data_IF_649051649537
#
_entry.id   IF_649051649537
#
_cell.length_a   1.000
_cell.length_b   1.000
_cell.length_c   1.000
_cell.angle_alpha   90.00
_cell.angle_beta   90.00
_cell.angle_gamma   90.00
#
_symmetry.space_group_name_H-M   'P 1'
#
loop_
_entity.id
_entity.type
_entity.pdbx_description
1 polymer ?
#
# COMPACT_ATOMS: atom_id res chain seq x y z
N UNK A 1 20.61 28.26 35.54
CA UNK A 1 21.75 27.78 34.42
C UNK A 1 21.35 27.77 33.27
N UNK A 2 22.12 28.56 32.16
CA UNK A 2 22.49 28.37 30.59
C UNK A 2 23.58 28.17 30.14
N UNK A 3 22.89 27.01 29.00
CA UNK A 3 24.35 26.67 28.28
C UNK A 3 24.86 27.48 27.18
N UNK A 4 25.99 27.48 26.92
CA UNK A 4 26.75 28.18 26.25
C UNK A 4 25.38 28.48 24.71
N UNK A 5 25.03 27.16 24.02
CA UNK A 5 24.55 27.40 23.09
C UNK A 5 23.30 28.13 23.08
N UNK A 6 22.83 28.17 24.24
CA UNK A 6 21.24 28.40 24.40
C UNK A 6 21.55 29.80 24.87
N UNK A 7 22.78 30.48 25.69
CA UNK A 7 23.03 31.94 25.40
C UNK A 7 23.34 32.43 23.62
N UNK A 8 23.85 31.58 23.36
CA UNK A 8 24.47 32.08 21.76
C UNK A 8 23.19 32.60 20.85
N UNK A 9 22.10 31.22 20.99
CA UNK A 9 20.80 31.40 20.66
C UNK A 9 19.76 32.69 21.13
N UNK A 10 19.82 32.94 22.23
CA UNK A 10 19.09 34.05 22.51
C UNK A 10 19.62 35.49 22.65
N UNK A 11 21.08 35.45 22.44
CA UNK A 11 21.64 36.61 22.10
C UNK A 11 22.31 37.35 23.57
N UNK A 12 22.49 36.50 24.60
CA UNK A 12 22.74 36.51 25.80
C UNK A 12 24.25 36.63 26.06
N UNK A 13 25.08 36.92 24.82
CA UNK A 13 26.70 36.26 25.16
C UNK A 13 27.01 37.60 25.92
N UNK A 14 27.72 37.28 26.68
CA UNK A 14 29.04 38.62 27.80
C UNK A 14 27.74 38.84 29.23
N UNK A 15 26.63 38.25 29.68
CA UNK A 15 26.17 38.87 30.35
C UNK A 15 26.13 37.62 31.52
N UNK A 16 26.11 37.66 32.93
CA UNK A 16 26.25 36.77 34.11
C UNK A 16 24.69 36.61 34.16
N UNK A 17 24.34 35.88 34.09
CA UNK A 17 22.55 35.53 34.03
C UNK A 17 22.22 35.20 35.65
N UNK A 18 23.07 34.53 36.09
CA UNK A 18 23.04 34.48 37.65
C UNK A 18 22.69 35.55 38.40
N UNK A 19 21.38 35.35 39.18
CA UNK A 19 20.81 36.01 39.93
C UNK A 19 19.40 36.99 39.22
N UNK A 20 19.60 37.12 37.82
CA UNK A 20 18.55 37.80 37.07
C UNK A 20 17.27 36.71 36.80
N UNK A 21 15.71 37.68 36.77
CA UNK A 21 15.00 37.26 36.85
C UNK A 21 14.78 37.35 35.45
N UNK A 22 13.88 35.46 35.35
CA UNK A 22 13.82 34.84 33.76
C UNK A 22 13.20 36.00 33.40
N UNK A 23 11.77 36.74 33.57
CA UNK A 23 10.70 37.23 32.90
C UNK A 23 12.20 38.76 32.55
N UNK A 24 12.79 39.13 32.96
CA UNK A 24 13.60 40.28 32.33
C UNK A 24 14.33 39.95 31.09
N UNK A 25 14.50 38.38 31.11
CA UNK A 25 15.26 38.01 30.12
C UNK A 25 14.39 37.61 29.05
N UNK A 26 13.40 37.34 29.06
CA UNK A 26 12.57 36.37 28.43
C UNK A 26 11.13 37.10 28.25
N UNK A 27 10.75 38.32 28.20
CA UNK A 27 9.42 38.88 28.19
C UNK A 27 8.37 38.49 28.20
N UNK A 28 8.31 37.57 26.93
CA UNK A 28 7.40 36.56 26.49
C UNK A 28 6.81 35.62 27.36
N UNK A 29 7.48 34.73 28.59
CA UNK A 29 7.28 33.86 29.39
C UNK A 29 6.17 34.15 30.24
N UNK A 30 4.95 33.91 30.41
CA UNK A 30 4.22 33.97 32.14
C UNK A 30 3.91 33.05 32.56
N UNK A 31 4.96 33.24 34.06
CA UNK A 31 5.40 32.11 34.52
C UNK A 31 4.25 31.71 35.54
N UNK A 32 3.19 32.18 35.51
CA UNK A 32 1.90 31.61 36.12
C UNK A 32 1.23 31.00 35.25
N UNK A 33 0.95 30.97 34.42
CA UNK A 33 0.48 30.36 33.32
C UNK A 33 1.43 28.42 32.97
N UNK A 34 2.64 28.61 32.91
CA UNK A 34 3.25 27.61 33.38
C UNK A 34 3.35 26.97 34.67
N UNK A 35 3.19 27.34 35.38
CA UNK A 35 3.09 26.94 36.91
C UNK A 35 1.66 26.44 37.34
N UNK A 36 0.71 26.54 36.74
CA UNK A 36 -0.78 26.65 36.99
C UNK A 36 -0.80 24.86 35.55
N UNK A 37 -0.08 24.97 34.67
CA UNK A 37 0.50 23.60 34.31
C UNK A 37 1.08 22.85 33.60
N UNK A 38 0.58 21.82 34.61
CA UNK A 38 1.49 20.53 34.51
C UNK A 38 2.03 20.07 34.11
N UNK A 39 1.38 19.96 32.08
CA UNK A 39 1.95 19.27 31.08
C UNK A 39 3.17 20.50 30.43
N UNK A 40 3.25 21.71 30.53
CA UNK A 40 4.27 22.80 30.53
C UNK A 40 4.01 23.33 28.87
N UNK A 41 4.39 23.66 28.57
CA UNK A 41 4.46 24.48 27.36
C UNK A 41 5.18 23.90 26.20
N UNK A 42 5.00 23.73 24.79
CA UNK A 42 5.52 23.20 23.72
C UNK A 42 5.60 23.24 22.65
N UNK A 43 6.57 23.40 21.67
CA UNK A 43 6.45 24.04 20.36
C UNK A 43 5.96 25.73 20.57
N UNK A 44 6.45 26.67 21.21
CA UNK A 44 6.01 27.90 21.39
C UNK A 44 6.96 28.72 20.56
N UNK A 45 6.76 28.89 18.63
CA UNK A 45 7.50 30.12 18.38
C UNK A 45 7.53 31.05 18.55
N UNK A 46 8.92 31.96 18.83
CA UNK A 46 8.85 32.75 19.06
C UNK A 46 9.87 33.87 17.92
N UNK A 47 9.68 35.06 17.71
CA UNK A 47 10.77 35.96 16.94
C UNK A 47 12.04 36.54 17.72
N UNK A 48 13.13 36.70 17.53
CA UNK A 48 14.09 37.24 18.22
C UNK A 48 15.13 37.62 16.78
N UNK A 49 15.07 38.43 17.01
CA UNK A 49 15.97 39.36 15.84
C UNK A 49 15.58 38.82 14.54
N UNK A 50 16.21 38.32 13.59
CA UNK A 50 16.51 37.83 12.47
C UNK A 50 15.45 36.22 12.53
N UNK A 51 16.04 35.38 13.36
CA UNK A 51 15.88 33.80 14.02
C UNK A 51 14.27 33.68 14.56
N UNK A 52 13.71 32.70 14.37
CA UNK A 52 12.47 31.78 14.65
C UNK A 52 13.16 30.66 15.52
N UNK A 53 13.04 30.69 16.98
CA UNK A 53 13.34 29.88 17.53
C UNK A 53 11.58 29.27 18.01
N UNK A 54 12.30 27.49 18.93
CA UNK A 54 11.04 26.77 19.07
C UNK A 54 11.32 26.91 20.48
N UNK A 55 10.51 27.41 21.29
CA UNK A 55 10.94 26.96 23.07
C UNK A 55 9.69 25.67 23.44
N UNK A 56 10.58 24.39 24.05
CA UNK A 56 9.66 23.70 24.77
C UNK A 56 9.90 24.05 26.42
N UNK A 57 8.97 24.61 27.32
CA UNK A 57 9.18 24.77 29.12
C UNK A 57 8.52 23.53 29.41
N UNK A 58 9.47 23.44 31.18
CA UNK A 58 8.42 22.50 31.38
C UNK A 58 8.48 23.14 33.12
N UNK A 59 7.32 22.71 33.69
CA UNK A 59 7.76 23.22 35.19
C UNK A 59 7.96 22.25 35.62
N UNK A 60 8.93 22.65 36.88
CA UNK A 60 10.03 21.38 37.63
C UNK A 60 9.39 21.78 39.21
N UNK A 61 8.95 20.51 39.81
CA UNK A 61 8.16 20.62 41.52
C UNK A 61 9.52 19.80 42.14
N UNK A 62 9.45 20.00 43.42
CA UNK A 62 10.24 19.43 44.19
C UNK A 62 9.05 19.63 45.53
N UNK A 63 8.68 18.39 45.91
CA UNK A 63 7.77 17.97 47.51
C UNK A 63 6.78 18.62 47.20
N UNK A 64 5.75 18.69 45.40
CA UNK A 64 5.09 19.69 44.91
C UNK A 64 5.31 21.25 45.24
N UNK A 65 6.28 21.99 45.84
CA UNK A 65 6.26 22.90 45.69
C UNK A 65 7.14 23.55 44.28
N UNK A 66 6.78 24.64 43.69
CA UNK A 66 7.29 25.06 42.24
C UNK A 66 8.84 25.12 42.59
N UNK A 67 9.74 24.86 42.09
CA UNK A 67 11.42 24.70 41.96
C UNK A 67 11.68 25.69 40.92
N UNK A 68 10.59 25.34 39.90
CA UNK A 68 11.50 26.35 38.79
C UNK A 68 11.01 26.06 37.14
N UNK A 69 11.75 26.32 36.29
CA UNK A 69 11.59 25.57 34.58
C UNK A 69 13.05 25.17 34.25
N UNK A 70 12.38 24.20 33.10
CA UNK A 70 13.48 23.58 32.23
C UNK A 70 12.89 23.98 30.96
N UNK A 71 14.03 24.67 30.23
CA UNK A 71 13.39 25.21 28.67
C UNK A 71 14.81 24.73 28.35
N UNK A 72 14.52 24.09 26.67
CA UNK A 72 15.03 23.78 25.69
C UNK A 72 14.72 24.68 24.08
N UNK A 73 15.83 25.01 23.96
CA UNK A 73 15.72 26.34 22.51
C UNK A 73 16.46 25.90 21.32
N UNK A 74 15.78 25.85 20.45
CA UNK A 74 16.09 25.25 19.26
C UNK A 74 15.80 26.34 17.88
N UNK A 75 16.70 26.89 17.05
CA UNK A 75 16.26 26.92 15.56
C UNK A 75 15.21 26.64 15.17
N UNK A 76 14.07 27.04 14.47
CA UNK A 76 12.86 27.02 13.82
C UNK A 76 13.65 26.29 12.34
N UNK A 77 14.50 26.92 12.02
CA UNK A 77 15.45 26.44 10.49
C UNK A 77 16.26 24.99 10.74
N UNK A 78 16.56 24.47 11.71
CA UNK A 78 16.76 23.40 11.99
C UNK A 78 16.17 22.42 12.34
N UNK A 79 14.69 22.31 13.10
CA UNK A 79 13.50 21.40 12.56
C UNK A 79 13.21 21.15 11.08
N UNK A 80 12.80 22.37 10.39
CA UNK A 80 12.83 21.96 9.22
C UNK A 80 13.76 20.72 8.44
N UNK A 81 14.88 21.20 8.93
CA UNK A 81 16.49 20.27 8.50
C UNK A 81 16.68 19.37 8.30
N UNK A 82 16.03 18.84 9.77
CA UNK A 82 15.72 17.19 10.00
C UNK A 82 14.74 16.62 9.65
N UNK A 83 12.94 17.86 9.62
CA UNK A 83 12.14 16.62 8.84
C UNK A 83 12.26 16.75 7.75
N UNK A 84 13.43 17.67 6.27
CA UNK A 84 13.59 17.30 5.53
C UNK A 84 14.84 15.88 5.11
N UNK A 85 15.77 15.94 6.35
CA UNK A 85 16.25 14.74 6.09
C UNK A 85 15.69 13.76 6.25
N UNK A 86 14.63 13.41 7.24
CA UNK A 86 13.53 12.32 7.82
C UNK A 86 12.99 12.27 6.37
N UNK A 87 12.27 13.10 5.77
CA UNK A 87 11.51 12.95 4.53
C UNK A 87 12.23 11.91 3.23
N UNK A 88 13.66 13.08 3.42
CA UNK A 88 14.92 12.18 2.03
C UNK A 88 15.08 11.19 2.60
N UNK A 89 15.42 10.44 3.81
CA UNK A 89 15.69 9.14 3.95
C UNK A 89 14.18 7.93 3.78
N UNK A 90 12.93 8.74 4.40
CA UNK A 90 11.84 7.97 3.80
C UNK A 90 11.81 7.74 2.83
N UNK A 91 11.86 8.55 1.62
CA UNK A 91 12.18 8.53 0.05
C UNK A 91 12.78 7.70 -0.50
N UNK A 92 13.92 7.74 0.00
CA UNK A 92 14.74 6.71 -0.10
C UNK A 92 14.37 5.31 0.11
N UNK A 93 14.11 4.95 1.06
CA UNK A 93 13.38 3.67 1.36
C UNK A 93 12.21 3.19 0.83
N UNK A 94 11.65 4.22 0.18
CA UNK A 94 10.41 4.07 -0.61
C UNK A 94 8.86 4.31 -0.05
N UNK A 95 9.43 4.48 1.44
CA UNK A 95 8.17 4.89 2.47
C UNK A 95 7.40 5.86 2.37
N UNK A 96 6.93 6.28 1.25
CA UNK A 96 6.09 7.86 1.18
C UNK A 96 5.17 7.15 0.40
N UNK A 97 3.77 7.89 0.53
CA UNK A 97 2.34 7.61 -0.48
C UNK A 97 2.81 8.51 -1.62
N UNK A 98 2.92 8.21 -2.82
CA UNK A 98 2.78 9.02 -4.23
C UNK A 98 1.67 9.82 -4.53
N UNK A 99 0.78 8.74 -4.39
CA UNK A 99 -1.01 8.77 -5.18
C UNK A 99 -1.36 9.74 -4.18
N UNK A 100 -2.35 10.73 -4.86
CA UNK A 100 -3.35 12.04 -4.03
C UNK A 100 -4.91 11.77 -5.08
N UNK A 101 -5.57 11.78 -4.23
CA UNK A 101 -7.13 11.98 -4.52
C UNK A 101 -7.69 12.08 -6.12
N UNK A 102 -6.42 13.46 -6.64
CA UNK A 102 -6.90 13.99 -7.95
C UNK A 102 -6.22 12.99 -8.82
N UNK A 103 -5.43 12.05 -8.66
CA UNK A 103 -4.58 10.49 -9.68
C UNK A 103 -5.76 9.71 -9.63
N UNK A 104 -7.24 9.75 -9.16
CA UNK A 104 -8.22 8.90 -9.14
C UNK A 104 -8.65 9.53 -10.26
N UNK A 105 -8.73 8.68 -11.29
CA UNK A 105 -9.84 9.46 -12.72
C UNK A 105 -10.69 8.79 -12.64
N UNK A 106 -12.27 9.28 -12.86
CA UNK A 106 -13.56 8.91 -12.66
C UNK A 106 -14.49 9.85 -13.16
N UNK A 107 -15.19 9.81 -14.15
CA UNK A 107 -16.68 10.10 -14.21
C UNK A 107 -17.80 9.73 -13.77
N UNK A 108 -17.60 8.30 -12.80
CA UNK A 108 -18.68 7.50 -12.55
C UNK A 108 -19.37 7.91 -10.79
N UNK A 109 -20.30 9.16 -10.63
CA UNK A 109 -21.12 9.16 -9.91
C UNK A 109 -20.72 8.64 -8.36
N UNK A 110 -21.08 7.09 -8.26
CA UNK A 110 -20.26 6.10 -7.13
C UNK A 110 -19.08 6.43 -6.85
N UNK A 111 -17.84 6.53 -7.21
CA UNK A 111 -16.84 6.56 -7.54
C UNK A 111 -16.56 7.91 -6.28
N UNK A 112 -17.20 8.95 -7.04
CA UNK A 112 -17.03 10.31 -7.07
C UNK A 112 -17.49 10.56 -5.20
N UNK A 113 -18.77 9.68 -4.93
CA UNK A 113 -18.95 9.82 -3.86
C UNK A 113 -17.96 9.13 -2.55
N UNK A 114 -17.33 7.88 -3.08
CA UNK A 114 -16.52 7.11 -2.54
C UNK A 114 -15.15 7.95 -2.21
N UNK A 115 -14.52 8.88 -2.81
CA UNK A 115 -13.74 9.69 -3.03
C UNK A 115 -14.03 10.84 -1.96
N UNK A 116 -15.23 11.48 -1.69
CA UNK A 116 -15.85 12.63 -0.81
C UNK A 116 -15.26 12.13 0.67
N UNK A 117 -16.39 10.78 0.28
CA UNK A 117 -16.27 9.85 1.75
C UNK A 117 -14.81 9.20 2.18
N UNK A 118 -14.16 9.16 1.15
CA UNK A 118 -12.34 9.04 1.94
C UNK A 118 -11.86 10.15 2.61
N UNK A 119 -12.15 11.55 1.52
CA UNK A 119 -11.50 12.59 2.19
C UNK A 119 -12.04 12.98 3.51
N UNK A 120 -13.32 12.70 3.90
CA UNK A 120 -13.74 12.84 5.43
C UNK A 120 -12.75 11.72 5.87
N UNK A 121 -12.78 10.79 5.93
CA UNK A 121 -12.07 9.04 6.65
C UNK A 121 -10.43 10.11 6.88
N UNK A 122 -9.76 10.52 5.63
CA UNK A 122 -9.04 10.64 5.83
C UNK A 122 -8.43 11.68 6.92
N UNK A 123 -9.72 12.71 7.63
CA UNK A 123 -9.56 13.52 8.56
C UNK A 123 -9.29 12.88 9.91
N UNK A 124 -9.94 11.51 10.00
CA UNK A 124 -9.70 10.81 11.48
C UNK A 124 -8.51 9.66 11.44
N UNK A 125 -8.30 9.13 12.41
CA UNK A 125 -7.44 8.44 12.60
C UNK A 125 -7.67 6.43 13.04
N UNK A 126 -9.25 6.89 12.95
CA UNK A 126 -9.97 5.21 12.68
C UNK A 126 -9.13 4.54 11.77
N UNK A 127 -9.27 2.67 11.80
CA UNK A 127 -9.19 2.18 10.85
C UNK A 127 -9.69 2.11 9.77
N UNK A 128 -9.13 1.80 8.40
CA UNK A 128 -10.09 1.93 7.65
C UNK A 128 -9.87 0.54 6.80
N UNK A 129 -11.02 0.21 6.62
CA UNK A 129 -10.81 -1.47 5.70
C UNK A 129 -11.80 -1.00 4.45
N UNK A 130 -10.55 -1.15 2.89
CA UNK A 130 -11.28 -0.96 1.71
C UNK A 130 -11.41 -2.16 0.88
N UNK A 131 -12.48 -2.11 0.91
CA UNK A 131 -12.86 -4.05 0.00
C UNK A 131 -13.32 -3.28 -1.39
N UNK A 132 -12.57 -4.17 -2.47
CA UNK A 132 -12.73 -4.61 -3.78
C UNK A 132 -11.84 -6.14 -4.51
N UNK A 133 -12.59 -5.95 -5.74
CA UNK A 133 -11.16 -6.45 -6.37
C UNK A 133 -10.12 -6.61 -6.76
N UNK A 134 -9.35 -7.48 -7.29
CA UNK A 134 -8.39 -7.07 -7.64
C UNK A 134 -7.94 -6.07 -8.71
N UNK A 135 -7.06 -5.10 -9.06
CA UNK A 135 -7.12 -4.35 -9.56
C UNK A 135 -7.77 -3.18 -9.84
N UNK A 136 -8.87 -2.74 -8.88
CA UNK A 136 -9.65 -1.54 -8.73
C UNK A 136 -9.03 -0.96 -8.17
N UNK A 137 -7.94 -0.32 -7.45
CA UNK A 137 -7.06 0.83 -7.42
C UNK A 137 -7.32 1.18 -5.73
N UNK A 138 -7.54 -0.36 -5.06
CA UNK A 138 -7.77 0.03 -3.14
C UNK A 138 -5.96 0.42 -2.78
N UNK A 139 -5.09 0.18 -3.41
CA UNK A 139 -3.58 0.97 -2.84
C UNK A 139 -3.21 2.78 -3.13
N UNK A 140 -4.28 2.68 -4.21
CA UNK A 140 -4.27 4.62 -4.34
C UNK A 140 -5.03 5.09 -4.24
N UNK A 141 -6.50 4.54 -3.25
CA UNK A 141 -7.09 5.44 -1.99
C UNK A 141 -6.37 5.10 -0.92
N UNK A 142 -5.62 3.77 -0.31
CA UNK A 142 -5.16 4.06 0.68
C UNK A 142 -3.51 5.33 0.73
N UNK A 143 -3.04 5.17 -0.21
CA UNK A 143 -2.40 6.40 -0.17
C UNK A 143 -2.90 7.89 -0.33
N UNK A 144 -3.82 7.93 -1.15
CA UNK A 144 -4.65 9.23 -1.03
C UNK A 144 -5.20 9.46 0.43
N UNK A 145 -5.31 8.47 1.03
CA UNK A 145 -6.28 8.48 2.67
C UNK A 145 -4.95 9.02 3.27
N UNK A 146 -3.69 8.15 3.09
CA UNK A 146 -2.57 9.20 4.16
C UNK A 146 -2.08 10.32 3.62
N UNK A 147 -1.93 10.82 2.46
CA UNK A 147 -1.89 12.24 1.68
C UNK A 147 -2.35 13.45 2.08
N UNK A 148 -4.06 13.11 2.30
CA UNK A 148 -4.84 13.65 2.96
C UNK A 148 -5.33 14.16 4.36
N UNK A 149 -4.28 13.48 4.90
CA UNK A 149 -4.26 13.09 6.40
C UNK A 149 -3.51 13.97 7.33
N UNK A 150 -3.71 13.90 9.16
CA UNK A 150 -3.18 14.31 9.88
C UNK A 150 -1.58 13.78 9.48
N UNK A 151 -1.31 12.73 9.09
CA UNK A 151 -0.20 11.98 9.06
C UNK A 151 0.62 11.62 7.62
N UNK A 152 0.11 12.72 6.99
CA UNK A 152 0.60 12.97 5.23
C UNK A 152 2.00 13.20 5.57
N UNK A 153 2.77 13.84 6.27
CA UNK A 153 4.64 14.13 6.52
C UNK A 153 5.07 12.62 6.94
N UNK A 154 3.95 11.83 7.76
CA UNK A 154 4.76 10.69 8.69
C UNK A 154 4.77 9.65 7.27
N UNK A 155 5.90 8.23 8.02
CA UNK A 155 6.04 7.11 6.94
C UNK A 155 4.76 6.70 6.03
N UNK A 156 4.56 5.91 4.84
CA UNK A 156 3.88 5.13 4.49
C UNK A 156 4.51 4.09 4.59
N UNK A 157 3.64 3.34 5.29
CA UNK A 157 4.08 1.76 4.93
C UNK A 157 3.55 0.61 4.02
N UNK A 158 3.32 0.17 2.96
CA UNK A 158 2.31 -0.44 2.19
C UNK A 158 3.41 -2.04 2.16
N UNK A 159 2.20 -2.73 2.64
CA UNK A 159 2.60 -4.49 2.64
C UNK A 159 1.90 -5.53 1.90
N UNK A 160 1.94 -5.95 0.99
CA UNK A 160 0.81 -7.09 0.61
C UNK A 160 1.26 -8.28 1.78
N UNK A 161 0.27 -8.79 2.17
CA UNK A 161 0.22 -9.89 3.25
C UNK A 161 0.53 -11.31 2.58
N UNK A 162 -0.27 -11.57 0.90
CA UNK A 162 -0.16 -12.69 0.43
C UNK A 162 1.16 -12.44 -0.33
N UNK A 163 1.95 -11.86 -0.45
CA UNK A 163 3.70 -11.65 -1.19
C UNK A 163 4.26 -12.25 -0.39
N UNK A 164 4.28 -12.20 0.85
CA UNK A 164 5.29 -12.64 1.90
C UNK A 164 5.25 -13.83 2.68
N UNK A 165 5.76 -14.98 2.56
CA UNK A 165 5.85 -16.06 3.16
C UNK A 165 5.45 -15.99 4.29
N UNK A 166 4.34 -17.27 5.08
CA UNK A 166 3.45 -16.97 6.60
C UNK A 166 4.56 -17.13 7.62
N UNK A 167 6.34 -17.73 7.11
CA UNK A 167 7.19 -18.02 8.36
C UNK A 167 8.44 -16.40 8.73
N UNK A 168 7.65 -15.54 7.44
CA UNK A 168 8.61 -14.39 7.37
C UNK A 168 7.45 -13.26 7.93
N UNK A 169 6.52 -13.41 7.67
CA UNK A 169 5.63 -12.26 7.65
C UNK A 169 5.59 -11.72 9.00
N UNK A 170 5.34 -12.59 10.36
CA UNK A 170 5.47 -12.57 11.24
C UNK A 170 6.61 -11.38 12.11
N UNK A 171 7.97 -12.08 11.39
CA UNK A 171 9.62 -11.19 11.44
C UNK A 171 9.32 -9.72 10.81
N UNK A 172 8.24 -9.53 9.95
CA UNK A 172 8.86 -8.87 9.03
C UNK A 172 7.72 -7.41 9.98
N UNK A 173 6.08 -7.77 10.24
CA UNK A 173 5.55 -6.84 10.74
C UNK A 173 5.93 -6.46 12.45
N UNK A 174 6.63 -7.66 12.61
CA UNK A 174 6.70 -7.41 14.63
C UNK A 174 8.37 -6.94 14.42
N UNK A 175 8.98 -7.41 13.69
CA UNK A 175 10.73 -7.90 13.88
C UNK A 175 10.90 -8.64 14.76
N UNK A 176 12.28 -9.08 15.05
CA UNK A 176 13.19 -9.60 15.70
C UNK A 176 14.21 -9.02 16.59
N UNK A 177 14.57 -9.61 17.67
CA UNK A 177 15.69 -9.52 18.68
C UNK A 177 17.03 -10.51 17.83
N UNK A 178 18.30 -10.29 18.63
CA UNK A 178 19.64 -10.99 18.16
C UNK A 178 19.17 -12.67 18.64
N UNK A 179 19.20 -13.60 17.73
CA UNK A 179 19.33 -14.79 18.33
C UNK A 179 17.70 -15.19 18.30
N UNK A 180 16.66 -14.79 18.21
CA UNK A 180 15.18 -15.35 17.42
C UNK A 180 14.93 -16.19 17.17
N UNK A 181 15.51 -16.53 15.70
CA UNK A 181 15.85 -18.04 15.35
C UNK A 181 17.00 -17.89 14.58
N UNK A 182 17.60 -18.88 13.96
CA UNK A 182 18.61 -19.65 13.28
C UNK A 182 18.52 -18.43 12.02
N UNK A 183 19.31 -18.20 11.68
CA UNK A 183 19.96 -17.12 10.64
C UNK A 183 18.90 -16.22 11.10
N UNK A 184 18.77 -15.00 12.25
CA UNK A 184 18.53 -13.84 12.94
C UNK A 184 20.00 -13.08 12.37
N UNK A 185 19.83 -12.02 12.48
CA UNK A 185 20.69 -10.78 12.42
C UNK A 185 21.51 -10.23 13.58
N UNK A 186 22.76 -10.46 13.70
CA UNK A 186 23.25 -9.61 15.05
C UNK A 186 22.94 -8.50 15.70
N UNK A 187 21.82 -8.03 14.91
CA UNK A 187 21.38 -6.76 15.66
C UNK A 187 20.01 -6.76 15.45
N UNK A 188 19.56 -7.88 15.92
CA UNK A 188 18.19 -7.63 15.22
C UNK A 188 17.62 -7.02 13.94
N UNK A 189 16.41 -6.90 13.80
CA UNK A 189 15.74 -6.35 12.95
C UNK A 189 14.21 -5.39 13.65
N UNK A 190 14.17 -4.13 13.06
CA UNK A 190 13.06 -3.45 13.35
C UNK A 190 11.84 -3.88 12.36
N UNK A 191 10.34 -4.27 12.89
CA UNK A 191 9.52 -4.39 12.01
C UNK A 191 8.55 -3.31 11.60
N UNK A 192 7.60 -3.78 10.37
CA UNK A 192 6.77 -2.63 10.04
C UNK A 192 6.27 -1.77 10.60
N UNK A 193 5.70 -2.24 11.76
CA UNK A 193 4.96 -1.29 12.94
C UNK A 193 5.72 0.00 13.57
N UNK A 194 7.16 -0.61 13.70
CA UNK A 194 8.02 0.62 14.10
C UNK A 194 8.19 1.35 12.86
N UNK A 195 8.37 0.97 11.92
CA UNK A 195 8.91 1.81 10.81
C UNK A 195 7.79 2.36 10.59
N UNK A 196 6.72 2.45 11.23
CA UNK A 196 5.35 3.01 10.83
C UNK A 196 5.04 4.10 11.44
N UNK A 197 5.64 3.98 12.51
CA UNK A 197 5.19 4.78 13.75
C UNK A 197 5.22 5.90 13.26
N UNK A 198 4.49 7.08 13.89
CA UNK A 198 4.09 8.20 13.36
C UNK A 198 3.20 8.58 12.14
N UNK A 199 3.08 7.21 11.43
CA UNK A 199 2.60 7.47 9.76
C UNK A 199 1.47 6.23 9.83
N UNK A 200 1.33 6.11 8.83
CA UNK A 200 0.19 4.90 8.44
C UNK A 200 1.17 3.58 8.05
N UNK A 201 0.32 2.30 8.61
CA UNK A 201 0.88 1.24 7.97
C UNK A 201 -0.02 0.56 6.65
N UNK A 202 -0.02 0.58 5.67
CA UNK A 202 -1.32 -0.21 4.59
C UNK A 202 -0.72 -1.83 4.43
N UNK A 203 -2.17 -2.61 5.19
CA UNK A 203 -1.89 -4.16 4.38
C UNK A 203 -2.82 -4.13 3.75
N UNK A 204 -2.22 -4.37 2.59
CA UNK A 204 -3.31 -5.21 1.44
C UNK A 204 -3.26 -6.72 1.80
N UNK A 205 -4.73 -6.78 1.05
CA UNK A 205 -4.65 -8.69 1.18
C UNK A 205 -4.74 -9.38 2.94
N UNK A 206 -5.40 -8.26 3.36
CA UNK A 206 -5.52 -8.57 4.77
C UNK A 206 -6.03 -10.33 5.47
N UNK A 207 -6.84 -10.12 4.18
CA UNK A 207 -7.52 -11.87 4.71
C UNK A 207 -6.99 -13.05 4.26
N UNK A 208 -5.22 -12.77 3.95
CA UNK A 208 -4.68 -13.56 3.51
C UNK A 208 -3.71 -14.01 4.86
N UNK A 209 -4.04 -13.08 5.92
CA UNK A 209 -3.15 -13.10 7.33
C UNK A 209 -3.13 -14.58 7.95
N UNK A 210 -2.65 -15.39 7.93
CA UNK A 210 -2.22 -16.62 9.18
C UNK A 210 -3.44 -16.39 10.44
N UNK A 211 -4.50 -17.37 10.96
CA UNK A 211 -4.92 -17.06 12.53
C UNK A 211 -4.11 -16.82 13.16
N UNK A 212 -3.34 -17.07 13.55
CA UNK A 212 -1.95 -17.35 14.74
C UNK A 212 -1.58 -15.63 14.41
N UNK A 213 -1.44 -14.87 13.37
CA UNK A 213 -0.66 -13.57 13.06
C UNK A 213 -2.09 -12.79 13.18
N UNK A 214 -3.40 -13.33 13.18
CA UNK A 214 -4.47 -12.58 13.40
C UNK A 214 -4.86 -11.98 14.89
N UNK A 215 -4.54 -12.80 15.64
CA UNK A 215 -4.28 -12.50 16.82
C UNK A 215 -2.89 -11.57 17.82
N UNK A 216 -2.26 -11.94 17.53
CA UNK A 216 -0.88 -10.67 17.49
C UNK A 216 -1.44 -9.28 16.67
N UNK A 217 -2.13 -9.31 15.66
CA UNK A 217 -2.36 -7.94 14.73
C UNK A 217 -3.89 -7.33 16.12
N UNK A 218 -4.77 -7.79 16.48
CA UNK A 218 -5.89 -7.69 16.96
C UNK A 218 -5.20 -6.73 18.41
N UNK A 219 -4.19 -7.73 19.40
CA UNK A 219 -3.64 -6.90 20.44
C UNK A 219 -3.16 -5.39 19.49
N UNK A 220 -1.83 -5.74 18.63
CA UNK A 220 -1.30 -4.07 18.66
C UNK A 220 -2.65 -3.21 18.15
N UNK A 221 -3.35 -3.41 17.80
CA UNK A 221 -4.90 -2.87 17.26
C UNK A 221 -5.37 -2.40 18.58
N UNK A 222 -5.36 -3.09 19.79
CA UNK A 222 -6.16 -2.82 20.94
C UNK A 222 -5.10 -1.80 21.88
N UNK A 223 -3.56 -2.18 21.91
CA UNK A 223 -2.85 -1.91 22.95
C UNK A 223 -1.77 -0.87 22.51
N UNK A 224 -1.70 -0.99 21.39
CA UNK A 224 -1.09 0.55 20.70
C UNK A 224 0.40 0.13 21.66
N UNK A 225 1.28 -1.10 21.17
CA UNK A 225 2.17 -1.67 21.48
C UNK A 225 2.57 -3.10 20.47
N UNK A 226 4.18 -3.00 20.52
CA UNK A 226 4.42 -4.54 20.05
C UNK A 226 5.36 -4.82 20.64
N UNK A 227 5.91 -5.51 21.06
CA UNK A 227 7.38 -6.68 21.24
C UNK A 227 7.63 -7.57 19.88
N UNK A 228 9.15 -7.70 20.13
CA UNK A 228 9.79 -8.06 18.94
C UNK A 228 9.67 -9.27 19.27
N UNK A 229 9.84 -10.46 18.07
CA UNK A 229 10.07 -11.89 18.26
C UNK A 229 11.56 -12.16 19.22
N UNK A 230 11.21 -13.37 20.03
CA UNK A 230 12.50 -13.59 20.68
C UNK A 230 12.45 -12.21 22.41
N UNK A 231 12.12 -11.16 22.13
CA UNK A 231 12.41 -10.19 22.83
C UNK A 231 10.91 -10.34 24.14
N UNK A 232 11.44 -9.43 24.75
CA UNK A 232 10.17 -9.14 26.01
C UNK A 232 10.16 -7.67 26.44
N UNK A 233 11.27 -6.65 25.55
CA UNK A 233 10.34 -5.35 25.60
C UNK A 233 9.28 -4.82 25.21
N UNK A 234 8.48 -4.17 25.78
CA UNK A 234 7.10 -3.45 25.31
C UNK A 234 7.51 -2.50 24.75
N UNK A 235 7.60 -2.34 23.18
CA UNK A 235 7.51 -0.85 21.83
C UNK A 235 6.20 -0.13 21.94
N UNK A 236 5.66 1.16 22.67
CA UNK A 236 4.53 1.14 22.40
C UNK A 236 5.03 2.45 20.70
N UNK A 237 3.83 2.01 20.09
CA UNK A 237 3.44 2.40 18.79
C UNK A 237 2.12 3.65 18.51
N UNK A 238 2.76 4.48 17.33
CA UNK A 238 1.59 5.36 17.42
C UNK A 238 1.30 5.07 15.58
N UNK A 239 0.11 4.39 15.27
CA UNK A 239 0.47 4.01 13.60
C UNK A 239 -1.16 3.82 13.30
N UNK A 240 -1.51 4.45 12.08
CA UNK A 240 -2.90 4.45 11.80
C UNK A 240 -2.94 3.15 10.51
N UNK A 241 -4.01 2.54 10.81
CA UNK A 241 -3.93 0.96 9.75
C UNK A 241 -4.91 1.47 8.77
N UNK A 242 -4.68 1.00 7.91
CA UNK A 242 -5.54 1.32 6.68
C UNK A 242 -5.42 -0.21 5.84
N UNK A 243 -6.14 -1.26 5.82
CA UNK A 243 -6.24 -2.68 5.35
C UNK A 243 -7.22 -3.09 3.90
N UNK A 244 -6.71 -3.12 3.16
CA UNK A 244 -7.10 -3.92 2.12
C UNK A 244 -7.85 -5.47 1.85
N UNK A 245 -8.77 -5.81 1.20
CA UNK A 245 -8.67 -6.96 0.68
C UNK A 245 -10.00 -7.09 -0.51
N UNK A 246 -9.77 -8.18 -1.08
CA UNK A 246 -10.89 -8.41 -2.54
C UNK A 246 -11.70 -10.09 -1.72
N UNK A 247 -11.65 -10.61 -0.62
CA UNK A 247 -12.57 -11.67 0.21
C UNK A 247 -13.91 -10.84 0.76
N UNK A 248 -14.68 -11.86 0.53
CA UNK A 248 -15.61 -11.52 1.70
C UNK A 248 -14.93 -12.50 3.39
N UNK A 249 -14.75 -11.24 3.67
CA UNK A 249 -14.27 -11.20 4.92
C UNK A 249 -15.29 -11.95 6.54
N UNK A 250 -16.61 -11.64 5.87
CA UNK A 250 -17.86 -12.18 6.64
C UNK A 250 -17.85 -13.72 6.66
N UNK A 251 -17.52 -14.07 4.94
CA UNK A 251 -17.60 -15.81 4.75
C UNK A 251 -16.42 -16.40 5.37
N UNK A 252 -15.03 -15.98 5.27
CA UNK A 252 -14.06 -15.98 5.79
C UNK A 252 -14.15 -16.36 7.87
N UNK A 253 -14.61 -15.28 8.25
CA UNK A 253 -15.17 -15.61 9.55
C UNK A 253 -16.53 -16.82 9.94
N UNK A 254 -17.21 -17.17 8.89
CA UNK A 254 -17.96 -18.01 8.45
C UNK A 254 -17.82 -19.56 8.64
N UNK A 255 -16.38 -19.41 7.66
CA UNK A 255 -15.60 -20.79 7.60
C UNK A 255 -14.21 -20.76 8.85
N UNK A 256 -14.07 -20.06 9.76
CA UNK A 256 -13.13 -20.15 11.08
C UNK A 256 -11.66 -19.62 10.18
N UNK A 257 -11.32 -19.09 9.22
CA UNK A 257 -10.36 -18.39 8.59
C UNK A 257 -10.13 -17.17 9.11
N UNK A 258 -10.55 -16.51 9.39
CA UNK A 258 -10.97 -14.59 9.93
C UNK A 258 -11.47 -15.09 11.31
N UNK A 259 -10.74 -14.16 11.94
CA UNK A 259 -11.22 -13.78 13.67
C UNK A 259 -12.26 -12.85 13.38
N UNK A 260 -13.56 -13.06 14.13
CA UNK A 260 -14.87 -11.72 13.91
C UNK A 260 -14.28 -11.04 15.21
N UNK A 261 -13.42 -10.86 15.81
CA UNK A 261 -12.66 -9.61 17.06
C UNK A 261 -12.04 -8.90 16.26
N UNK A 262 -10.70 -9.69 15.68
CA UNK A 262 -9.93 -8.84 14.39
C UNK A 262 -10.94 -8.14 13.48
N UNK A 263 -11.76 -8.52 12.58
CA UNK A 263 -12.80 -8.13 11.55
C UNK A 263 -13.31 -6.85 11.71
N UNK A 264 -13.74 -6.50 13.18
CA UNK A 264 -14.68 -5.92 13.83
C UNK A 264 -13.54 -4.26 14.57
N UNK A 265 -12.44 -4.68 14.44
CA UNK A 265 -11.30 -3.62 15.09
C UNK A 265 -10.82 -2.98 13.54
N UNK A 266 -11.22 -3.84 12.49
CA UNK A 266 -10.45 -2.90 11.08
C UNK A 266 -11.14 -2.66 10.58
N UNK A 267 -12.96 -3.10 10.64
CA UNK A 267 -13.91 -2.52 10.07
C UNK A 267 -14.68 -1.50 10.94
N UNK A 268 -13.73 -0.58 11.15
CA UNK A 268 -14.53 0.55 11.89
C UNK A 268 -14.88 1.99 10.53
N UNK A 269 -14.20 2.26 9.79
CA UNK A 269 -14.76 2.95 8.53
C UNK A 269 -14.65 2.05 7.02
N UNK A 270 -15.59 1.99 6.36
CA UNK A 270 -15.64 0.66 5.33
C UNK A 270 -15.84 2.13 4.14
N UNK A 271 -15.04 1.26 3.07
CA UNK A 271 -14.97 1.90 1.66
C UNK A 271 -15.17 0.84 0.71
N UNK A 272 -15.95 0.50 -0.03
CA UNK A 272 -16.22 -0.71 -1.29
C UNK A 272 -16.20 0.07 -2.44
N UNK A 273 -15.08 -0.38 -3.09
CA UNK A 273 -14.75 -0.17 -4.23
C UNK A 273 -15.31 -0.85 -5.70
N UNK A 274 -16.35 -0.49 -6.37
CA UNK A 274 -16.39 -1.34 -7.61
C UNK A 274 -15.79 -1.78 -8.64
N UNK A 275 -16.29 -2.99 -8.77
CA UNK A 275 -15.50 -3.42 -9.94
C UNK A 275 -15.60 -2.20 -11.35
N UNK A 276 -14.48 -2.31 -12.31
CA UNK A 276 -14.69 -1.55 -13.41
C UNK A 276 -16.29 -1.89 -14.28
N UNK A 277 -16.44 -3.18 -14.68
CA UNK A 277 -17.97 -3.46 -15.45
C UNK A 277 -18.97 -3.12 -14.50
N UNK A 278 -19.22 -2.50 -13.20
CA UNK A 278 -19.95 -1.44 -12.75
C UNK A 278 -19.65 -0.06 -12.84
N UNK A 279 -19.05 0.39 -13.30
CA UNK A 279 -18.62 2.03 -13.52
C UNK A 279 -18.26 1.99 -15.24
N UNK A 280 -18.74 1.76 -16.32
CA UNK A 280 -18.32 1.63 -17.44
C UNK A 280 -17.65 2.99 -18.16
N UNK A 281 -18.49 3.61 -17.74
CA UNK A 281 -18.43 5.26 -18.19
C UNK A 281 -17.40 5.60 -18.03
N UNK A 282 -16.40 5.37 -16.69
CA UNK A 282 -14.62 5.65 -16.51
C UNK A 282 -14.07 4.96 -17.56
N UNK A 283 -14.43 3.92 -18.49
CA UNK A 283 -13.45 2.88 -19.32
C UNK A 283 -12.95 4.06 -20.41
N UNK A 284 -13.38 5.04 -20.64
CA UNK A 284 -13.22 5.93 -22.00
C UNK A 284 -12.04 6.79 -21.70
N UNK A 285 -12.35 7.01 -20.66
CA UNK A 285 -11.08 8.45 -20.06
C UNK A 285 -9.90 7.24 -19.44
N UNK A 286 -10.36 6.38 -18.95
CA UNK A 286 -9.32 5.82 -18.60
C UNK A 286 -8.62 5.26 -19.59
N UNK A 287 -9.01 4.85 -20.45
CA UNK A 287 -8.16 4.22 -21.94
C UNK A 287 -7.39 5.69 -22.37
N UNK A 288 -8.12 6.38 -22.12
CA UNK A 288 -7.20 8.16 -22.79
C UNK A 288 -6.06 8.18 -21.75
N UNK A 289 -6.44 8.33 -20.39
CA UNK A 289 -5.26 8.31 -19.39
C UNK A 289 -4.15 7.17 -19.48
N UNK A 290 -4.09 6.13 -19.56
CA UNK A 290 -3.09 4.92 -19.72
C UNK A 290 -2.32 4.83 -21.33
N UNK A 291 -3.09 5.35 -22.31
CA UNK A 291 -2.77 5.72 -23.64
C UNK A 291 -1.76 6.56 -23.54
N UNK A 292 -1.50 7.85 -22.66
CA UNK A 292 -0.75 8.98 -22.29
C UNK A 292 0.31 8.33 -21.58
N UNK A 293 -0.19 7.92 -20.53
CA UNK A 293 0.89 7.44 -19.14
C UNK A 293 2.20 6.38 -20.00
N UNK A 294 1.42 5.58 -20.40
CA UNK A 294 2.27 4.07 -21.23
C UNK A 294 3.20 5.35 -22.31
N UNK A 295 2.73 5.70 -22.82
CA UNK A 295 3.62 6.16 -24.29
C UNK A 295 4.36 7.19 -23.71
N UNK A 296 4.47 8.01 -22.65
CA UNK A 296 5.30 8.88 -22.17
C UNK A 296 6.68 8.04 -21.37
N UNK A 297 5.94 6.96 -20.64
CA UNK A 297 6.78 6.09 -20.35
C UNK A 297 7.79 4.57 -20.90
N UNK A 298 7.16 4.43 -22.21
CA UNK A 298 7.94 3.75 -22.89
C UNK A 298 8.70 4.40 -24.22
N UNK A 299 8.26 5.60 -24.01
CA UNK A 299 9.09 6.95 -25.14
C UNK A 299 8.81 6.34 -26.51
N UNK A 300 7.18 6.19 -26.77
CA UNK A 300 6.33 5.83 -28.00
C UNK A 300 5.83 6.88 -28.59
N UNK A 301 5.12 7.08 -29.49
CA UNK A 301 4.13 7.93 -29.96
C UNK A 301 2.53 7.37 -29.74
N UNK A 302 1.73 8.28 -28.48
CA UNK A 302 0.25 7.88 -28.28
C UNK A 302 -0.38 7.17 -29.34
N UNK A 303 -0.97 5.73 -29.04
CA UNK A 303 -1.90 5.23 -30.37
C UNK A 303 -3.45 5.87 -30.07
N UNK A 304 -3.83 5.71 -31.82
CA UNK A 304 -4.96 5.86 -31.56
C UNK A 304 -6.31 4.54 -31.66
N UNK A 305 -7.03 4.49 -31.12
CA UNK A 305 -8.01 3.56 -31.18
C UNK A 305 -9.11 4.00 -32.51
N UNK A 306 -9.28 3.00 -33.31
CA UNK A 306 -10.64 2.83 -34.14
C UNK A 306 -11.93 2.87 -33.19
N UNK A 307 -13.02 3.32 -33.90
CA UNK A 307 -14.38 3.74 -32.77
C UNK A 307 -14.52 1.64 -32.74
N UNK A 308 -14.57 0.89 -33.68
CA UNK A 308 -14.85 -0.60 -33.12
C UNK A 308 -13.76 -0.52 -32.19
N UNK A 309 -12.96 -0.67 -32.22
CA UNK A 309 -11.92 -1.28 -30.89
C UNK A 309 -12.11 -0.47 -29.82
N UNK A 310 -12.90 0.97 -29.62
CA UNK A 310 -13.19 1.39 -28.73
C UNK A 310 -14.50 0.99 -28.07
N UNK A 311 -15.21 0.78 -28.58
CA UNK A 311 -16.24 0.31 -28.54
C UNK A 311 -16.42 -1.46 -27.85
N UNK A 312 -15.25 -2.25 -28.42
CA UNK A 312 -14.68 -3.42 -27.77
C UNK A 312 -14.28 -3.09 -26.85
N UNK A 313 -13.46 -2.17 -26.16
CA UNK A 313 -12.98 -2.23 -25.12
C UNK A 313 -13.70 -1.78 -23.66
N UNK A 314 -14.68 -1.23 -24.14
CA UNK A 314 -15.61 0.02 -23.05
C UNK A 314 -16.89 -1.67 -22.85
N UNK A 315 -17.01 -2.57 -23.88
CA UNK A 315 -18.06 -3.78 -23.62
C UNK A 315 -17.31 -4.91 -22.61
N UNK A 316 -15.90 -4.95 -22.91
CA UNK A 316 -15.39 -5.82 -22.55
C UNK A 316 -15.70 -6.51 -20.49
N UNK A 317 -15.80 -6.95 -20.07
CA UNK A 317 -16.05 -7.39 -18.53
C UNK A 317 -14.95 -7.03 -17.55
N UNK A 318 -13.55 -6.87 -17.95
CA UNK A 318 -12.42 -6.64 -17.02
C UNK A 318 -12.69 -7.35 -15.72
N UNK A 319 -11.97 -8.83 -15.59
CA UNK A 319 -12.12 -9.25 -14.56
C UNK A 319 -11.34 -8.92 -14.12
N UNK A 320 -9.65 -8.38 -13.95
CA UNK A 320 -8.78 -7.82 -13.36
C UNK A 320 -8.55 -6.16 -13.53
N UNK A 321 -9.76 -5.44 -13.52
CA UNK A 321 -10.40 -4.41 -13.62
C UNK A 321 -9.33 -3.48 -14.06
N UNK A 322 -8.66 -2.50 -13.25
CA UNK A 322 -7.95 -1.26 -13.77
C UNK A 322 -6.25 -1.77 -14.77
N UNK A 323 -6.24 -2.86 -13.62
CA UNK A 323 -4.96 -3.70 -13.83
C UNK A 323 -4.88 -4.31 -15.67
N UNK A 324 -5.88 -4.97 -15.45
CA UNK A 324 -6.08 -5.82 -16.98
C UNK A 324 -6.00 -4.49 -18.29
N UNK A 325 -7.03 -3.39 -17.72
CA UNK A 325 -7.12 -2.72 -18.93
C UNK A 325 -5.37 -2.19 -19.31
N UNK A 326 -4.93 -1.76 -18.19
CA UNK A 326 -3.84 -1.28 -18.03
C UNK A 326 -2.90 -1.99 -19.16
N UNK A 327 -2.76 -3.50 -18.45
CA UNK A 327 -1.75 -4.19 -19.34
C UNK A 327 -2.56 -4.42 -20.83
N UNK A 328 -3.40 -4.64 -21.09
CA UNK A 328 -3.66 -4.55 -22.87
C UNK A 328 -3.13 -3.36 -23.35
N UNK A 329 -3.63 -1.72 -22.88
CA UNK A 329 -3.31 -0.79 -23.58
C UNK A 329 -1.50 -0.61 -23.02
N UNK A 330 -0.86 -1.10 -22.23
CA UNK A 330 0.57 -1.07 -22.80
C UNK A 330 0.83 -2.10 -23.54
N UNK A 331 0.53 -2.94 -24.02
CA UNK A 331 0.82 -4.25 -25.06
C UNK A 331 0.53 -2.97 -26.80
N UNK A 332 -0.56 -3.03 -26.33
CA UNK A 332 -1.29 -1.97 -27.52
C UNK A 332 -0.03 -0.78 -27.96
N UNK A 333 0.02 -0.13 -27.07
CA UNK A 333 1.35 0.48 -26.85
C UNK A 333 2.60 0.40 -27.57
N UNK A 334 2.85 -1.03 -27.24
CA UNK A 334 4.25 -1.60 -27.72
C UNK A 334 4.04 -2.04 -29.10
N UNK A 335 3.33 -2.88 -29.56
CA UNK A 335 2.88 -3.37 -30.90
C UNK A 335 2.72 -2.27 -31.72
N UNK A 336 1.94 -1.05 -31.42
CA UNK A 336 1.61 -0.37 -32.53
C UNK A 336 2.42 1.24 -32.39
N UNK A 337 2.79 1.51 -31.53
CA UNK A 337 3.82 2.57 -31.69
C UNK A 337 3.06 3.69 -32.38
N UNK A 338 1.93 4.12 -31.90
CA UNK A 338 1.33 5.40 -32.27
C UNK A 338 0.46 5.35 -33.16
N UNK A 339 0.39 4.30 -34.27
CA UNK A 339 -0.71 3.36 -35.18
C UNK A 339 -1.68 3.68 -34.83
N UNK A 340 -2.64 3.65 -35.57
CA UNK A 340 -4.14 3.23 -35.38
C UNK A 340 -4.60 2.27 -34.91
N UNK A 341 -4.74 1.59 -34.20
CA UNK A 341 -5.09 -0.13 -33.52
C UNK A 341 -7.10 -0.07 -33.93
N UNK A 342 -6.68 -1.13 -34.76
CA UNK A 342 -8.17 -1.80 -34.99
C UNK A 342 -8.64 -2.91 -34.27
N UNK A 343 -10.02 -3.28 -34.57
CA UNK A 343 -10.71 -4.25 -33.51
C UNK A 343 -9.91 -5.94 -33.74
N UNK A 344 -9.48 -6.09 -34.68
CA UNK A 344 -8.43 -7.25 -34.88
C UNK A 344 -7.11 -7.49 -34.23
N UNK A 345 -6.44 -6.26 -34.22
CA UNK A 345 -5.26 -6.52 -33.54
C UNK A 345 -5.34 -6.51 -31.47
N UNK A 346 -6.83 -6.15 -30.87
CA UNK A 346 -7.32 -6.71 -29.76
C UNK A 346 -7.40 -8.42 -29.70
N UNK A 347 -7.89 -8.96 -30.78
CA UNK A 347 -8.17 -10.30 -30.18
C UNK A 347 -6.48 -11.06 -30.42
N UNK A 348 -5.57 -10.77 -31.30
CA UNK A 348 -3.97 -10.85 -31.13
C UNK A 348 -3.68 -11.04 -29.48
N UNK A 349 -3.90 -9.67 -29.30
CA UNK A 349 -3.04 -9.46 -27.27
C UNK A 349 -3.95 -9.96 -26.31
N UNK A 350 -5.56 -10.35 -26.67
CA UNK A 350 -5.95 -11.16 -25.61
C UNK A 350 -5.27 -12.45 -25.71
N UNK A 351 -5.77 -13.39 -27.03
CA UNK A 351 -5.26 -14.66 -27.08
C UNK A 351 -3.76 -15.14 -26.90
N UNK A 352 -2.28 -14.20 -26.63
CA UNK A 352 -1.75 -14.66 -25.93
C UNK A 352 -2.09 -14.41 -24.09
N UNK A 353 -2.65 -13.89 -23.91
CA UNK A 353 -3.08 -14.17 -22.10
C UNK A 353 -3.56 -15.60 -21.57
N UNK A 354 -4.26 -15.62 -23.11
CA UNK A 354 -5.23 -17.10 -22.46
C UNK A 354 -4.16 -18.21 -22.97
N UNK A 355 -2.80 -18.31 -23.93
CA UNK A 355 -2.21 -19.44 -24.21
C UNK A 355 -1.46 -19.39 -22.94
N UNK A 356 -0.99 -18.08 -22.37
CA UNK A 356 0.02 -17.93 -20.88
C UNK A 356 -0.76 -18.11 -20.12
N UNK A 357 -1.90 -18.17 -19.37
CA UNK A 357 -2.56 -18.64 -18.76
C UNK A 357 -2.62 -20.12 -18.39
N UNK A 358 -3.25 -20.61 -19.60
CA UNK A 358 -3.27 -21.73 -19.94
C UNK A 358 -2.11 -22.80 -19.38
N UNK A 359 -0.99 -22.54 -19.80
CA UNK A 359 0.02 -22.55 -19.43
C UNK A 359 0.46 -22.76 -18.36
N UNK A 360 0.69 -21.64 -17.31
CA UNK A 360 0.92 -21.66 -16.35
C UNK A 360 -0.17 -22.35 -15.29
N UNK A 361 -1.60 -22.51 -15.35
CA UNK A 361 -2.78 -23.49 -14.39
C UNK A 361 -2.22 -24.71 -14.98
N UNK A 362 -1.67 -25.33 -16.11
CA UNK A 362 -0.68 -26.79 -16.54
C UNK A 362 -0.11 -26.99 -15.42
N UNK A 363 1.28 -26.23 -14.96
CA UNK A 363 2.41 -26.03 -13.99
C UNK A 363 2.03 -26.17 -12.58
N UNK A 364 0.72 -25.54 -12.45
CA UNK A 364 0.67 -25.44 -10.64
C UNK A 364 -0.08 -26.77 -10.52
N UNK A 365 -1.04 -27.26 -11.44
CA UNK A 365 -1.74 -28.74 -11.04
C UNK A 365 -0.43 -30.06 -11.97
N UNK A 366 0.22 -30.77 -10.69
CA UNK A 366 0.99 -31.98 -11.30
C UNK A 366 0.02 -33.09 -12.40
N UNK A 367 -0.60 -32.67 -13.48
CA UNK A 367 -1.34 -32.79 -14.65
C UNK A 367 -0.32 -34.23 -14.74
N UNK A 368 -0.60 -35.61 -14.99
CA UNK A 368 0.24 -36.63 -15.41
C UNK A 368 0.25 -36.22 -17.14
N UNK A 369 1.76 -36.38 -18.13
CA UNK A 369 2.11 -36.26 -19.03
C UNK A 369 0.43 -36.75 -19.98
N UNK A 370 0.40 -38.27 -20.21
CA UNK A 370 -0.91 -38.82 -20.49
C UNK A 370 -2.27 -38.17 -20.78
N UNK A 371 -2.55 -37.30 -19.58
CA UNK A 371 -3.65 -36.35 -19.54
C UNK A 371 -3.42 -35.37 -20.63
N UNK A 372 -2.62 -34.06 -20.55
CA UNK A 372 -1.51 -33.26 -21.73
C UNK A 372 -2.04 -33.65 -23.26
N UNK A 373 -1.33 -34.66 -23.22
CA UNK A 373 -1.41 -35.86 -24.40
C UNK A 373 -2.60 -35.87 -24.69
N UNK A 374 -3.97 -36.57 -24.15
CA UNK A 374 -5.12 -36.60 -24.17
C UNK A 374 -5.94 -35.23 -24.80
N UNK A 375 -5.28 -34.41 -23.77
CA UNK A 375 -6.61 -33.42 -24.34
C UNK A 375 -5.56 -32.73 -25.32
N UNK A 376 -4.12 -32.60 -25.74
CA UNK A 376 -4.00 -31.70 -26.98
C UNK A 376 -4.54 -32.57 -28.25
N UNK A 377 -4.65 -34.40 -28.36
CA UNK A 377 -5.62 -34.77 -28.99
C UNK A 377 -6.75 -34.61 -29.89
N UNK A 378 -7.91 -34.37 -28.43
CA UNK A 378 -9.27 -34.42 -28.51
C UNK A 378 -9.53 -32.84 -29.06
N UNK A 379 -8.18 -31.44 -28.42
CA UNK A 379 -8.76 -30.30 -29.14
C UNK A 379 -7.89 -30.21 -30.55
N UNK A 380 -7.48 -31.21 -31.00
CA UNK A 380 -6.68 -30.89 -32.70
C UNK A 380 -7.84 -31.52 -33.58
N UNK A 381 -8.35 -32.94 -32.71
CA UNK A 381 -9.55 -33.58 -33.64
C UNK A 381 -10.68 -32.57 -34.14
N UNK A 382 -10.76 -31.71 -32.50
CA UNK A 382 -12.27 -30.66 -32.97
C UNK A 382 -11.79 -29.52 -33.91
N UNK A 383 -10.82 -28.91 -33.80
CA UNK A 383 -10.43 -28.53 -34.60
C UNK A 383 -10.47 -28.66 -36.16
N UNK A 384 -9.65 -29.73 -36.21
CA UNK A 384 -9.88 -30.52 -37.75
C UNK A 384 -11.08 -31.54 -38.34
N UNK A 385 -12.18 -31.06 -37.63
CA UNK A 385 -13.46 -31.87 -38.34
C UNK A 385 -13.34 -32.77 -37.95
N UNK A 386 -13.06 -33.34 -36.82
CA UNK A 386 -12.78 -35.23 -36.74
C UNK A 386 -11.92 -35.67 -37.77
N UNK A 387 -11.48 -34.98 -38.72
CA UNK A 387 -10.21 -35.83 -40.24
C UNK A 387 -8.85 -36.20 -39.56
N UNK A 388 -9.06 -37.56 -38.71
CA UNK A 388 -7.90 -38.02 -38.27
C UNK A 388 -6.91 -37.94 -39.21
N UNK A 389 -6.84 -37.96 -40.24
CA UNK A 389 -5.30 -37.78 -41.26
C UNK A 389 -4.66 -36.54 -40.97
N UNK A 390 -5.35 -35.12 -41.12
CA UNK A 390 -5.31 -33.80 -40.52
C UNK A 390 -4.72 -33.92 -39.77
N UNK A 391 -5.29 -34.84 -38.68
CA UNK A 391 -5.11 -34.51 -36.81
C UNK A 391 -3.64 -34.85 -36.50
N UNK A 392 -3.40 -36.40 -37.31
CA UNK A 392 -1.90 -36.70 -37.35
C UNK A 392 -0.94 -36.16 -37.93
N UNK A 393 -1.32 -35.53 -38.75
CA UNK A 393 -0.11 -34.52 -39.96
C UNK A 393 -0.08 -33.19 -38.64
N UNK A 394 -0.71 -32.76 -37.97
CA UNK A 394 -0.58 -31.23 -37.54
C UNK A 394 -0.12 -31.68 -35.93
N UNK A 395 -0.57 -33.03 -35.66
CA UNK A 395 0.06 -33.50 -34.10
C UNK A 395 1.66 -34.19 -34.63
N UNK A 396 2.15 -34.17 -35.85
CA UNK A 396 3.32 -34.86 -35.92
C UNK A 396 3.61 -36.30 -35.84
N UNK A 397 2.37 -37.02 -35.73
CA UNK A 397 2.60 -38.57 -35.12
C UNK A 397 1.76 -39.37 -36.58
N UNK A 398 2.32 -40.65 -36.53
CA UNK A 398 2.03 -41.44 -37.45
C UNK A 398 0.16 -41.43 -37.05
N UNK A 399 -0.62 -41.70 -38.23
CA UNK A 399 -2.22 -41.88 -38.54
C UNK A 399 -2.34 -43.31 -37.62
N UNK A 400 -1.54 -44.30 -37.22
CA UNK A 400 -1.45 -45.45 -36.37
C UNK A 400 -1.04 -45.11 -34.75
N UNK A 401 -0.26 -44.19 -35.06
CA UNK A 401 -0.32 -43.73 -33.33
C UNK A 401 -1.39 -43.15 -32.90
N UNK A 402 -2.09 -42.11 -33.90
CA UNK A 402 -3.04 -41.16 -33.22
C UNK A 402 -4.73 -42.59 -33.14
N UNK A 403 -4.51 -43.50 -33.61
CA UNK A 403 -5.74 -44.51 -34.10
C UNK A 403 -5.48 -45.17 -32.61
N UNK A 404 -4.24 -45.70 -32.23
CA UNK A 404 -3.89 -46.57 -31.36
C UNK A 404 -4.15 -45.39 -29.34
N UNK A 405 -4.03 -44.11 -29.73
CA UNK A 405 -4.02 -43.10 -28.56
C UNK A 405 -5.63 -43.00 -28.30
N UNK A 406 -6.72 -42.75 -29.82
CA UNK A 406 -7.97 -42.52 -29.61
C UNK A 406 -8.66 -43.94 -28.65
N UNK A 407 -8.38 -45.05 -29.10
CA UNK A 407 -8.69 -46.01 -28.96
C UNK A 407 -8.08 -46.14 -27.30
N UNK A 408 -7.25 -46.23 -26.65
CA UNK A 408 -6.41 -46.01 -25.31
C UNK A 408 -6.99 -45.26 -24.69
N UNK A 409 -8.09 -43.79 -24.82
CA UNK A 409 -8.07 -43.10 -24.28
C UNK A 409 -10.15 -42.98 -24.51
N UNK A 410 -10.35 -43.60 -25.00
CA UNK A 410 -11.99 -44.28 -25.32
C UNK A 410 -12.35 -42.98 -26.21
N UNK A 411 -11.59 -42.43 -27.24
CA UNK A 411 -12.69 -41.17 -28.24
C UNK A 411 -12.81 -41.99 -29.21
N UNK A 412 -14.40 -41.75 -29.20
CA UNK A 412 -14.82 -42.63 -30.39
C UNK A 412 -15.03 -41.12 -31.82
N UNK A 413 -14.22 -41.23 -32.22
CA UNK A 413 -14.11 -40.44 -33.64
C UNK A 413 -14.73 -40.67 -35.42
#
# INVERSE_FOLDING_TARGET
>A
MVNLPAQHMLGLQDTSLVGMKVQDLLPFLNLSEIKESAAGVVGKLFRMGNNHLVFNIRPVFVDSDFAGIVMSVQYAKSIQTIEAKVRKELHQKGYVAKAHFDDIITRDTHMMKLINQAKKYAQVDSTILIIGQTGTGKELFAQSIHNASRRADGPFIAINCASIPENLLESELFGYEDGAFTGARKNGKRGFFELANGGTLFLDEIGEIPLKLQANLLRVLQEKQIIRLGGDRIIPIDVRIISATHRDLKDAIRSGSFRMDLYYRLNILQLTLPALNKRKTDIPILIQHLISEKSVSLGTAPIRLSEDCLALLCNNNWEGNVRELGNVIERLCIIKRGELVQAEDLFEVQNDEISEQAVMQQDAAGTKLEDVIRQTIINTLRNTGGHKEKTSELLGISTTTLWRKLKEYGIDG
#
